data_IF_198809239897
#
_entry.id   IF_198809239897
#
_cell.length_a   1.000
_cell.length_b   1.000
_cell.length_c   1.000
_cell.angle_alpha   90.00
_cell.angle_beta   90.00
_cell.angle_gamma   90.00
#
_symmetry.space_group_name_H-M   'P 1'
#
loop_
_entity.id
_entity.type
_entity.pdbx_description
1 polymer ?
#
# COMPACT_ATOMS: atom_id res chain seq x y z
N UNK A 1 15.88 -8.51 -2.88
CA UNK A 1 16.14 -8.58 -0.88
C UNK A 1 15.19 -7.28 -0.47
N UNK A 2 13.95 -7.90 -0.96
CA UNK A 2 13.03 -6.55 -0.70
C UNK A 2 11.96 -7.27 0.53
N UNK A 3 11.88 -7.77 1.12
CA UNK A 3 10.24 -8.66 1.71
C UNK A 3 10.58 -8.88 3.37
N UNK A 4 11.34 -8.29 3.64
CA UNK A 4 11.42 -8.89 5.22
C UNK A 4 11.91 -8.09 6.13
N UNK A 5 13.30 -6.66 5.73
CA UNK A 5 13.54 -6.02 6.51
C UNK A 5 13.19 -5.02 7.17
N UNK A 6 12.12 -4.47 6.22
CA UNK A 6 11.05 -3.18 6.36
C UNK A 6 9.91 -3.17 7.26
N UNK A 7 9.59 -4.65 7.13
CA UNK A 7 8.07 -5.21 7.76
C UNK A 7 8.63 -5.35 9.26
N UNK A 8 9.52 -4.20 10.12
CA UNK A 8 9.40 -4.44 11.66
C UNK A 8 8.98 -3.37 12.53
N UNK A 9 8.22 -3.54 11.84
CA UNK A 9 7.14 -2.44 13.11
C UNK A 9 6.04 -3.55 13.44
N UNK A 10 5.94 -3.66 14.67
CA UNK A 10 4.67 -4.87 15.77
C UNK A 10 3.57 -4.09 14.68
N UNK A 11 2.99 -3.24 15.00
CA UNK A 11 1.43 -2.61 13.89
C UNK A 11 2.10 -3.37 12.73
N UNK A 12 2.38 -3.29 11.13
CA UNK A 12 2.84 -3.78 10.38
C UNK A 12 1.88 -5.61 10.04
N UNK A 13 3.23 -6.16 11.09
CA UNK A 13 2.53 -7.57 11.54
C UNK A 13 1.79 -8.16 11.81
N UNK A 14 0.89 -7.12 13.07
CA UNK A 14 -0.22 -7.30 13.35
C UNK A 14 -1.05 -7.41 12.60
N UNK A 15 -1.66 -5.94 11.58
CA UNK A 15 -2.39 -5.90 10.41
C UNK A 15 -2.95 -6.83 9.07
N UNK A 16 -1.25 -7.25 8.89
CA UNK A 16 -1.26 -8.42 7.94
C UNK A 16 -2.00 -9.80 8.49
N UNK A 17 -1.78 -9.80 9.88
CA UNK A 17 -1.98 -11.09 10.48
C UNK A 17 -3.51 -10.86 10.72
N UNK A 18 -4.47 -9.76 10.97
CA UNK A 18 -5.34 -9.58 11.39
C UNK A 18 -5.73 -9.58 9.76
N UNK A 19 -5.57 -9.03 8.92
CA UNK A 19 -6.61 -8.99 7.52
C UNK A 19 -6.04 -10.47 6.80
N UNK A 20 -5.25 -11.11 7.09
CA UNK A 20 -4.70 -12.32 6.36
C UNK A 20 -5.77 -13.58 8.04
N UNK A 21 -6.05 -13.29 8.93
CA UNK A 21 -7.37 -13.87 9.61
C UNK A 21 -8.71 -13.44 9.64
N UNK A 22 -8.52 -12.17 9.10
CA UNK A 22 -10.28 -11.76 8.44
C UNK A 22 -10.46 -12.23 7.36
N UNK A 23 -11.69 -11.93 7.13
CA UNK A 23 -12.32 -12.00 5.70
C UNK A 23 -11.68 -11.44 4.64
N UNK A 24 -10.96 -12.31 3.67
CA UNK A 24 -10.52 -11.65 2.12
C UNK A 24 -11.35 -10.98 1.82
N UNK A 25 -10.98 -10.37 0.77
CA UNK A 25 -11.78 -9.80 -0.46
C UNK A 25 -11.94 -10.95 -1.60
N UNK A 26 -13.38 -11.57 -1.67
CA UNK A 26 -14.08 -12.92 -2.54
C UNK A 26 -14.66 -12.05 -3.56
N UNK A 27 -14.79 -10.79 -3.59
CA UNK A 27 -15.29 -10.14 -5.14
C UNK A 27 -16.78 -9.61 -5.06
N UNK A 28 -17.24 -10.28 -3.99
CA UNK A 28 -19.00 -9.77 -3.23
C UNK A 28 -18.82 -9.32 -2.26
N UNK A 29 -17.86 -8.79 -1.41
CA UNK A 29 -17.27 -8.33 0.01
C UNK A 29 -16.87 -6.76 -0.06
N UNK A 30 -17.03 -6.43 -1.59
CA UNK A 30 -15.85 -5.08 -1.40
C UNK A 30 -16.17 -4.27 -0.16
N UNK A 31 -17.16 -3.86 0.01
CA UNK A 31 -17.81 -2.37 0.19
C UNK A 31 -17.31 -2.72 2.10
N UNK A 32 -17.53 -4.39 2.46
CA UNK A 32 -17.30 -4.17 4.28
C UNK A 32 -15.66 -4.66 3.91
N UNK A 33 -15.20 -4.88 2.91
CA UNK A 33 -13.45 -4.93 3.07
C UNK A 33 -13.12 -3.54 2.79
N UNK A 34 -13.15 -2.99 2.51
CA UNK A 34 -12.85 -1.68 1.76
C UNK A 34 -13.03 -0.51 2.78
N UNK A 35 -14.12 -1.02 3.82
CA UNK A 35 -14.40 -0.24 5.32
C UNK A 35 -13.22 -0.71 6.50
N UNK A 36 -13.23 -2.09 6.20
CA UNK A 36 -12.65 -2.89 7.48
C UNK A 36 -11.04 -2.21 6.94
N UNK A 37 -10.55 -2.27 5.99
CA UNK A 37 -9.02 -1.48 5.32
C UNK A 37 -9.35 0.01 6.10
N UNK A 38 -10.11 0.62 5.39
CA UNK A 38 -10.34 2.15 5.86
C UNK A 38 -10.03 2.35 8.00
N UNK A 39 -10.95 1.74 8.29
CA UNK A 39 -11.39 1.78 9.71
C UNK A 39 -9.85 1.20 10.45
N UNK A 40 -8.99 0.54 9.96
CA UNK A 40 -7.76 -0.21 10.87
C UNK A 40 -7.02 1.22 11.65
N UNK A 41 -7.21 1.36 13.23
CA UNK A 41 -6.81 2.30 13.90
C UNK A 41 -5.45 2.75 13.67
N UNK A 42 -4.57 2.07 13.58
CA UNK A 42 -3.11 1.82 13.88
C UNK A 42 -2.31 2.08 11.92
N UNK A 43 -2.64 2.90 11.12
CA UNK A 43 -1.83 3.04 9.69
C UNK A 43 -2.49 4.15 8.65
N UNK A 44 -2.66 4.99 9.50
CA UNK A 44 -2.79 6.55 8.93
C UNK A 44 -1.67 6.50 7.55
N UNK A 45 -0.49 5.74 8.08
CA UNK A 45 0.57 5.77 6.76
C UNK A 45 0.01 4.67 5.90
N UNK A 46 -0.23 3.85 5.89
CA UNK A 46 -0.84 2.92 4.77
C UNK A 46 -2.16 3.45 4.33
N UNK A 47 -3.24 4.40 5.25
CA UNK A 47 -4.24 4.77 4.12
C UNK A 47 -3.76 5.84 3.35
N UNK A 48 -2.63 6.63 3.80
CA UNK A 48 -1.71 7.73 3.11
C UNK A 48 -1.76 7.15 1.63
N UNK A 49 -0.82 6.28 1.70
CA UNK A 49 -0.30 5.23 0.34
C UNK A 49 -1.64 4.73 -0.31
N UNK A 50 -2.39 4.58 0.15
CA UNK A 50 -3.79 3.84 -0.70
C UNK A 50 -4.49 5.27 -0.97
N UNK A 51 -4.14 6.35 -0.72
CA UNK A 51 -5.51 7.42 -1.09
C UNK A 51 -4.71 8.35 -2.10
N UNK A 52 -3.02 8.29 -1.70
CA UNK A 52 -2.23 9.58 -2.14
C UNK A 52 -1.15 9.46 -3.27
N UNK A 53 -1.24 9.73 -4.64
CA UNK A 53 0.06 9.32 -5.26
C UNK A 53 0.33 10.49 -5.67
N UNK A 54 1.86 10.34 -4.87
CA UNK A 54 2.87 11.04 -5.55
C UNK A 54 3.61 11.10 -6.14
N UNK A 55 3.36 11.84 -7.54
CA UNK A 55 4.23 11.87 -8.27
C UNK A 55 5.66 12.32 -8.57
N UNK A 56 6.19 11.42 -9.89
CA UNK A 56 8.03 12.22 -9.82
C UNK A 56 7.86 13.47 -10.32
N UNK A 57 8.52 14.33 -8.90
CA UNK A 57 8.71 15.97 -9.71
C UNK A 57 9.36 15.61 -10.91
N UNK A 58 9.27 16.92 -12.14
CA UNK A 58 9.53 17.23 -13.04
C UNK A 58 11.50 17.21 -12.91
N UNK A 59 12.17 17.20 -13.96
CA UNK A 59 13.70 17.48 -14.32
C UNK A 59 14.12 18.61 -13.28
N UNK A 60 14.78 19.19 -12.55
CA UNK A 60 15.03 20.48 -11.54
C UNK A 60 16.73 20.45 -11.17
N UNK A 61 17.24 21.55 -10.74
CA UNK A 61 18.51 21.79 -10.13
C UNK A 61 18.37 22.76 -9.51
N UNK A 62 17.31 23.31 -8.91
CA UNK A 62 17.34 24.01 -7.61
C UNK A 62 16.83 22.74 -6.62
N UNK A 63 17.24 23.85 -5.02
CA UNK A 63 17.60 23.09 -4.06
C UNK A 63 15.34 22.33 -3.58
N UNK A 64 14.86 23.39 -4.10
CA UNK A 64 13.29 22.62 -4.01
C UNK A 64 13.29 21.22 -4.60
N UNK A 65 13.91 20.96 -6.07
CA UNK A 65 13.71 19.81 -6.61
C UNK A 65 14.57 18.85 -5.94
N UNK A 66 15.78 19.16 -5.37
CA UNK A 66 16.59 17.76 -4.34
C UNK A 66 15.29 17.40 -3.17
N UNK A 67 14.75 18.44 -2.51
CA UNK A 67 13.67 18.00 -1.17
C UNK A 67 12.69 17.07 -1.56
N UNK A 68 11.70 17.65 -3.02
CA UNK A 68 11.23 16.95 -3.58
C UNK A 68 10.99 15.37 -4.13
N UNK A 69 12.55 15.17 -4.33
CA UNK A 69 12.31 14.28 -5.00
C UNK A 69 13.03 13.21 -3.64
N UNK A 70 13.78 13.94 -3.06
CA UNK A 70 13.84 12.73 -1.35
C UNK A 70 12.51 12.66 -1.30
N UNK A 71 11.64 13.40 -1.36
CA UNK A 71 10.00 13.31 -0.60
C UNK A 71 9.81 11.74 -1.40
N UNK A 72 9.65 12.11 -2.59
CA UNK A 72 9.37 10.95 -3.73
C UNK A 72 9.84 9.79 -3.42
N UNK A 73 10.99 9.82 -2.83
CA UNK A 73 12.01 8.71 -3.34
C UNK A 73 12.19 7.94 -2.24
N UNK A 74 11.59 8.77 -1.00
CA UNK A 74 11.57 8.11 0.32
C UNK A 74 9.58 7.73 0.32
N UNK A 75 8.78 8.26 -0.28
CA UNK A 75 7.68 7.74 -0.28
C UNK A 75 6.94 6.02 -1.18
N UNK A 76 7.98 6.90 -2.69
CA UNK A 76 7.86 5.33 -3.37
C UNK A 76 8.81 3.99 -2.82
N UNK A 77 9.97 4.31 -2.11
CA UNK A 77 10.77 3.34 -1.06
C UNK A 77 8.85 2.39 -0.15
N UNK A 78 8.33 3.29 0.31
CA UNK A 78 7.31 2.70 0.96
C UNK A 78 6.13 1.83 0.17
N UNK A 79 5.93 3.19 -0.90
CA UNK A 79 4.63 2.18 -1.90
C UNK A 79 4.78 1.04 -2.29
N UNK A 80 5.97 0.94 -2.81
CA UNK A 80 6.57 0.04 -3.57
C UNK A 80 6.11 -1.91 -2.38
N UNK A 81 5.97 -1.97 -1.25
CA UNK A 81 5.67 -2.79 -0.15
C UNK A 81 3.62 -2.75 0.23
N UNK A 82 3.44 -1.68 -0.43
CA UNK A 82 1.76 -1.36 -0.23
C UNK A 82 0.56 -2.51 -1.09
N UNK A 83 1.25 -2.78 -2.24
CA UNK A 83 0.32 -3.16 -3.27
C UNK A 83 0.62 -5.24 -2.53
N UNK A 84 1.71 -5.69 -2.55
CA UNK A 84 1.66 -6.79 -1.59
C UNK A 84 1.09 -7.08 -0.18
N UNK A 85 1.26 -6.30 0.48
CA UNK A 85 -0.20 -6.22 1.51
C UNK A 85 -1.25 -6.18 0.78
N UNK A 86 -1.84 -5.70 0.38
CA UNK A 86 -3.39 -5.45 -0.62
C UNK A 86 -3.85 -6.98 -0.96
N UNK A 87 -2.64 -7.39 -2.33
CA UNK A 87 -2.72 -8.75 -2.45
C UNK A 87 -3.00 -10.08 -1.68
N UNK A 88 -1.91 -9.84 0.00
CA UNK A 88 -2.34 -11.27 0.39
C UNK A 88 -3.61 -10.64 1.15
N UNK A 89 -4.43 -9.95 1.13
CA UNK A 89 -5.68 -10.06 1.73
C UNK A 89 -6.40 -9.97 0.77
N UNK A 90 -6.59 -10.50 -0.53
CA UNK A 90 -7.36 -11.13 -1.14
C UNK A 90 -7.50 -12.76 -1.47
N UNK A 91 -9.10 -13.21 -1.93
CA UNK A 91 -8.58 -14.42 -2.59
C UNK A 91 -7.49 -14.89 -3.57
N UNK A 92 -6.77 -15.94 -3.99
CA UNK A 92 -5.74 -16.21 -4.91
C UNK A 92 -6.91 -16.11 -5.94
N UNK A 93 -7.73 -16.28 -7.07
CA UNK A 93 -8.79 -16.16 -7.69
C UNK A 93 -8.47 -14.76 -7.89
N UNK A 94 -8.22 -13.64 -7.32
CA UNK A 94 -8.65 -12.18 -8.09
C UNK A 94 -7.18 -11.85 -7.56
N UNK A 95 -5.87 -12.47 -7.15
CA UNK A 95 -4.67 -11.85 -7.36
C UNK A 95 -4.38 -11.36 -8.57
N UNK A 96 -4.45 -12.33 -9.49
CA UNK A 96 -4.40 -12.08 -11.04
C UNK A 96 -4.57 -10.92 -11.89
N UNK A 97 -5.93 -10.16 -10.99
CA UNK A 97 -6.65 -9.32 -11.80
C UNK A 97 -5.87 -7.91 -11.58
N UNK A 98 -5.07 -8.01 -10.15
CA UNK A 98 -4.23 -6.66 -9.49
C UNK A 98 -2.92 -6.75 -9.68
N UNK A 99 -2.33 -7.86 -9.58
CA UNK A 99 -0.95 -8.51 -10.00
C UNK A 99 -0.26 -7.40 -10.64
N UNK A 100 -1.01 -6.56 -11.90
CA UNK A 100 -0.81 -5.62 -13.08
C UNK A 100 -0.49 -3.98 -12.57
N UNK A 101 -1.43 -3.75 -11.08
CA UNK A 101 -1.09 -2.81 -10.85
C UNK A 101 -0.32 -2.45 -9.90
N UNK A 102 0.56 -1.55 -10.69
CA UNK A 102 2.27 -0.75 -10.58
C UNK A 102 2.23 -0.02 -8.42
N UNK A 103 0.90 0.70 -8.39
CA UNK A 103 0.90 0.96 -6.93
C UNK A 103 -0.25 0.98 -6.39
N UNK A 104 -0.12 0.72 -4.83
CA UNK A 104 -1.29 0.54 -4.37
C UNK A 104 -2.92 1.72 -4.68
N UNK A 105 -2.38 3.07 -4.78
CA UNK A 105 -3.68 3.40 -5.65
C UNK A 105 -4.45 3.40 -6.34
N UNK A 106 -3.57 2.43 -7.65
CA UNK A 106 -4.02 2.02 -8.56
C UNK A 106 -4.89 0.46 -8.33
N UNK A 107 -4.30 -0.02 -7.27
CA UNK A 107 -5.53 -0.87 -6.96
C UNK A 107 -6.49 -0.98 -5.80
N UNK A 108 -6.37 0.45 -5.72
CA UNK A 108 -7.46 0.72 -4.76
C UNK A 108 -8.81 1.80 -5.22
N UNK A 109 -8.50 2.64 -5.98
CA UNK A 109 -9.03 3.26 -6.71
C UNK A 109 -10.51 2.05 -8.09
#
# INVERSE_FOLDING_TARGET
MCLIYHLNNVATKNIIAYLNKGEKLTGINYDIWHKKITFLPNEQELYEHLTTAVTRPPEGNTAQHCRDLEIFDAWSKKDRCTPFTLLSCMHDNLIGAYEHCDTAKAMWD
#
